data_IF_244499649636
#
_entry.id   IF_244499649636
#
_cell.length_a   1.000
_cell.length_b   1.000
_cell.length_c   1.000
_cell.angle_alpha   90.00
_cell.angle_beta   90.00
_cell.angle_gamma   90.00
#
_symmetry.space_group_name_H-M   'P 1'
#
loop_
_entity.id
_entity.type
_entity.pdbx_description
1 polymer ?
#
# COMPACT_ATOMS: atom_id res chain seq x y z
N UNK A 1 -7.73 -29.72 42.65
CA UNK A 1 -7.64 -28.04 43.16
C UNK A 1 -7.72 -27.36 41.81
N UNK A 2 -8.41 -27.04 41.25
CA UNK A 2 -8.58 -26.20 40.00
C UNK A 2 -8.13 -25.32 39.53
N UNK A 3 -6.68 -25.13 38.43
CA UNK A 3 -6.05 -23.95 38.36
C UNK A 3 -6.99 -22.93 37.82
N UNK A 4 -7.37 -21.95 39.41
CA UNK A 4 -7.78 -20.42 38.66
C UNK A 4 -6.84 -19.24 38.47
N UNK A 5 -5.87 -19.28 37.43
CA UNK A 5 -5.07 -18.99 36.79
C UNK A 5 -4.71 -18.67 35.82
N UNK A 6 -5.40 -19.35 34.64
CA UNK A 6 -5.24 -18.92 33.51
C UNK A 6 -5.98 -17.55 33.16
N UNK A 7 -4.54 -16.95 32.38
CA UNK A 7 -5.13 -15.16 32.35
C UNK A 7 -5.70 -15.37 31.08
N UNK A 8 -7.06 -14.43 31.08
CA UNK A 8 -7.81 -14.45 30.65
C UNK A 8 -7.68 -14.00 29.47
N UNK A 9 -6.40 -13.21 29.38
CA UNK A 9 -5.59 -12.67 27.81
C UNK A 9 -4.34 -13.33 27.83
N UNK A 10 -3.75 -14.13 27.26
CA UNK A 10 -2.22 -14.28 27.15
C UNK A 10 -1.63 -13.80 25.53
N UNK A 11 -0.56 -12.96 25.71
CA UNK A 11 -0.35 -12.16 25.13
C UNK A 11 0.61 -13.11 24.38
N UNK A 12 1.06 -12.63 22.55
CA UNK A 12 1.02 -13.94 21.68
C UNK A 12 2.90 -13.91 22.17
N UNK A 13 3.61 -12.41 22.59
CA UNK A 13 4.68 -12.75 23.51
C UNK A 13 5.16 -13.45 24.26
N UNK A 14 4.14 -13.48 25.55
CA UNK A 14 4.00 -14.42 26.46
C UNK A 14 3.64 -15.98 26.24
N UNK A 15 2.90 -16.56 24.80
CA UNK A 15 3.22 -17.87 24.01
C UNK A 15 4.46 -18.19 23.76
N UNK A 16 4.93 -17.14 23.27
CA UNK A 16 6.46 -17.82 22.05
C UNK A 16 7.41 -17.82 23.48
N UNK A 17 7.38 -16.85 24.33
CA UNK A 17 8.38 -17.05 25.46
C UNK A 17 8.17 -17.92 26.75
N UNK A 18 6.88 -18.50 26.65
CA UNK A 18 6.59 -20.10 27.44
C UNK A 18 7.29 -20.96 26.79
N UNK A 19 6.80 -20.80 25.49
CA UNK A 19 7.42 -22.11 24.47
C UNK A 19 9.07 -21.89 24.53
N UNK A 20 10.14 -21.05 24.55
CA UNK A 20 10.92 -21.17 25.01
C UNK A 20 11.69 -21.71 25.84
N UNK A 21 10.50 -21.43 27.21
CA UNK A 21 11.11 -21.31 28.48
C UNK A 21 11.18 -23.12 28.62
N UNK A 22 9.56 -23.78 27.91
CA UNK A 22 9.25 -24.89 27.87
C UNK A 22 10.40 -26.20 27.22
N UNK A 23 10.97 -25.47 26.16
CA UNK A 23 11.99 -25.79 25.38
C UNK A 23 13.04 -26.03 25.00
N UNK A 24 13.73 -25.48 26.25
CA UNK A 24 14.90 -24.44 26.00
C UNK A 24 15.99 -24.99 25.00
N UNK A 25 15.63 -24.42 23.48
CA UNK A 25 15.83 -24.55 22.72
C UNK A 25 16.37 -22.82 21.97
N UNK A 26 17.05 -22.36 21.65
CA UNK A 26 17.34 -21.36 20.51
C UNK A 26 16.37 -21.52 19.69
N UNK A 27 15.65 -20.07 19.37
CA UNK A 27 15.26 -19.68 18.09
C UNK A 27 15.98 -19.11 17.11
N UNK A 28 15.53 -19.56 15.69
CA UNK A 28 16.15 -18.75 14.53
C UNK A 28 15.55 -17.64 14.46
N UNK A 29 16.01 -16.02 14.29
CA UNK A 29 15.32 -15.21 14.37
C UNK A 29 16.04 -13.75 12.70
N UNK A 30 15.27 -14.21 12.05
CA UNK A 30 15.16 -13.16 10.81
C UNK A 30 14.33 -12.18 10.76
N UNK A 31 15.06 -10.77 10.14
CA UNK A 31 14.48 -9.56 9.72
C UNK A 31 14.00 -9.62 8.36
N UNK A 32 12.83 -10.00 7.82
CA UNK A 32 12.57 -9.68 5.92
C UNK A 32 11.58 -9.23 6.64
N UNK A 33 11.42 -8.01 5.80
CA UNK A 33 10.32 -6.86 5.75
C UNK A 33 9.12 -7.81 4.43
N UNK A 34 8.15 -8.42 4.82
CA UNK A 34 7.13 -8.67 3.66
C UNK A 34 6.50 -7.44 3.21
N UNK A 35 5.99 -7.07 2.04
CA UNK A 35 5.75 -5.72 0.60
C UNK A 35 4.63 -6.18 -0.23
N UNK A 36 4.11 -5.18 -0.12
CA UNK A 36 3.07 -5.79 -1.41
C UNK A 36 2.52 -4.29 -1.94
N UNK A 37 1.78 -4.55 -3.01
CA UNK A 37 1.75 -3.37 -3.72
C UNK A 37 -0.04 -3.21 -4.86
N UNK A 38 -0.66 -1.97 -4.39
CA UNK A 38 -1.60 -1.92 -4.58
C UNK A 38 -1.96 -0.40 -5.37
N UNK A 39 -3.19 0.09 -6.12
CA UNK A 39 -3.21 0.76 -6.48
C UNK A 39 -4.26 1.50 -6.09
N UNK A 40 -4.83 3.21 -6.14
CA UNK A 40 -6.14 3.67 -5.90
C UNK A 40 -6.06 4.59 -6.98
N UNK A 41 -6.98 4.65 -7.28
CA UNK A 41 -7.65 5.51 -8.45
C UNK A 41 -8.25 6.82 -7.88
N UNK A 42 -7.66 7.92 -8.68
CA UNK A 42 -8.56 9.02 -9.11
C UNK A 42 -8.78 9.47 -10.58
N UNK A 43 -10.49 10.03 -10.32
CA UNK A 43 -11.07 10.13 -11.58
C UNK A 43 -10.65 11.25 -12.04
N UNK A 44 -10.46 11.62 -13.30
CA UNK A 44 -10.36 13.19 -13.75
C UNK A 44 -11.68 13.98 -13.87
N UNK A 45 -12.33 14.91 -13.25
CA UNK A 45 -13.65 15.54 -13.47
C UNK A 45 -13.60 17.04 -13.75
N UNK A 46 -14.64 17.97 -14.02
CA UNK A 46 -14.75 19.10 -14.29
C UNK A 46 -13.79 19.64 -14.95
N UNK A 47 -12.79 19.27 -16.38
CA UNK A 47 -12.28 20.08 -17.05
C UNK A 47 -12.57 20.96 -17.87
N UNK A 48 -11.76 21.89 -17.44
CA UNK A 48 -12.08 23.44 -17.83
C UNK A 48 -10.34 23.60 -18.91
N UNK A 49 -10.55 23.23 -20.18
CA UNK A 49 -9.74 23.21 -20.96
C UNK A 49 -9.50 24.57 -21.61
N UNK A 50 -10.56 25.56 -20.80
CA UNK A 50 -9.77 27.11 -21.45
C UNK A 50 -9.16 27.50 -21.06
N UNK A 51 -9.19 26.99 -19.57
CA UNK A 51 -8.48 28.14 -18.64
C UNK A 51 -7.38 26.71 -17.82
N UNK A 52 -6.94 25.78 -18.62
CA UNK A 52 -6.14 24.26 -18.50
C UNK A 52 -6.02 24.06 -16.59
N UNK A 53 -7.71 23.41 -16.42
CA UNK A 53 -7.56 22.97 -14.73
C UNK A 53 -8.53 22.10 -15.00
N UNK A 54 -8.77 21.24 -14.15
CA UNK A 54 -9.10 20.02 -14.21
C UNK A 54 -9.17 19.74 -12.39
N UNK A 55 -10.06 19.00 -12.09
CA UNK A 55 -9.52 17.56 -10.56
C UNK A 55 -9.48 16.88 -10.83
N UNK A 56 -8.48 16.20 -9.94
CA UNK A 56 -8.46 14.87 -9.83
C UNK A 56 -9.03 14.49 -8.41
N UNK A 57 -9.98 13.20 -8.43
CA UNK A 57 -11.46 12.67 -7.65
C UNK A 57 -10.92 11.38 -6.82
N UNK A 58 -10.30 11.32 -5.81
CA UNK A 58 -10.52 9.94 -5.20
C UNK A 58 -11.47 9.87 -4.80
N UNK A 59 -12.52 8.74 -4.83
CA UNK A 59 -13.67 8.91 -4.39
C UNK A 59 -13.69 8.64 -3.17
N UNK A 60 -14.51 8.17 -2.15
CA UNK A 60 -14.65 7.89 -0.84
C UNK A 60 -15.28 6.24 -0.84
N UNK A 61 -14.76 5.44 -0.12
CA UNK A 61 -14.82 3.99 -0.21
C UNK A 61 -14.00 2.90 -1.23
N UNK A 62 -13.31 3.95 -2.02
CA UNK A 62 -12.42 3.05 -2.11
C UNK A 62 -11.04 1.96 -1.45
N UNK A 63 -11.10 0.99 -1.62
CA UNK A 63 -10.43 -0.07 -0.39
C UNK A 63 -9.13 -0.66 -1.77
N UNK A 64 -7.90 -1.29 -0.92
CA UNK A 64 -7.03 -1.97 -1.04
C UNK A 64 -6.70 -2.78 -0.07
N UNK A 65 -6.98 -4.00 -0.88
CA UNK A 65 -6.57 -5.88 -0.03
C UNK A 65 -4.97 -5.91 -0.26
N UNK A 66 -3.92 -5.51 0.04
CA UNK A 66 -2.44 -5.69 0.54
C UNK A 66 -2.27 -6.86 1.09
N UNK A 67 -1.26 -7.69 0.91
CA UNK A 67 -0.55 -8.92 0.72
C UNK A 67 -2.39 -10.08 0.69
N UNK A 68 -2.87 -9.74 -0.28
CA UNK A 68 -4.19 -10.80 -0.75
C UNK A 68 -3.76 -11.68 -1.70
N UNK A 69 -2.24 -11.56 -1.94
CA UNK A 69 -2.33 -12.22 -3.25
C UNK A 69 -0.51 -12.62 -3.47
N UNK A 70 0.01 -13.64 -4.13
CA UNK A 70 1.28 -14.22 -4.02
C UNK A 70 1.83 -13.75 -5.64
N UNK A 71 3.69 -13.98 -5.66
CA UNK A 71 4.07 -14.46 -6.99
C UNK A 71 3.24 -15.43 -7.94
N UNK A 72 3.35 -14.48 -9.29
CA UNK A 72 2.35 -15.37 -10.20
C UNK A 72 0.87 -15.12 -10.64
N UNK A 73 0.13 -14.39 -9.61
CA UNK A 73 -1.42 -14.40 -9.23
C UNK A 73 -1.27 -13.18 -9.85
N UNK A 74 -2.69 -13.03 -10.77
CA UNK A 74 -3.43 -11.77 -11.78
C UNK A 74 -3.76 -11.51 -11.00
N UNK A 75 -3.54 -9.73 -10.92
CA UNK A 75 -3.75 -8.94 -9.67
C UNK A 75 -3.96 -7.60 -11.02
N UNK A 76 -5.48 -6.83 -10.29
CA UNK A 76 -5.29 -5.37 -10.90
C UNK A 76 -4.10 -4.54 -10.46
N UNK A 77 -3.67 -4.00 -11.36
CA UNK A 77 -2.34 -3.48 -11.31
C UNK A 77 -2.27 -2.09 -11.80
N UNK A 78 -2.32 -0.75 -11.68
CA UNK A 78 -2.70 0.50 -12.20
C UNK A 78 -3.70 0.43 -13.15
N UNK A 79 -4.14 0.61 -14.45
CA UNK A 79 -4.79 0.18 -15.46
C UNK A 79 -4.92 -1.20 -16.06
N UNK A 80 -4.15 -1.98 -15.96
CA UNK A 80 -3.59 -3.07 -16.24
C UNK A 80 -4.35 -4.47 -15.18
N UNK A 81 -5.38 -4.65 -15.74
CA UNK A 81 -6.20 -5.60 -15.52
C UNK A 81 -5.83 -7.19 -15.88
N UNK A 82 -5.74 -7.89 -14.82
CA UNK A 82 -4.40 -9.15 -14.86
C UNK A 82 -3.13 -9.14 -14.77
N UNK A 83 -2.67 -8.01 -14.42
CA UNK A 83 -1.16 -8.26 -14.31
C UNK A 83 -0.72 -9.37 -13.55
N UNK A 84 0.73 -10.02 -13.82
CA UNK A 84 1.13 -11.26 -13.31
C UNK A 84 2.04 -10.45 -12.24
N UNK A 85 1.62 -10.95 -11.36
CA UNK A 85 2.50 -10.27 -10.33
C UNK A 85 4.04 -10.75 -9.58
N UNK A 86 4.47 -10.21 -10.19
CA UNK A 86 6.11 -10.22 -9.79
C UNK A 86 6.54 -10.27 -8.33
N UNK A 87 8.02 -10.71 -8.02
CA UNK A 87 8.78 -10.34 -6.81
C UNK A 87 8.99 -8.84 -6.27
N UNK A 88 8.99 -7.71 -7.29
CA UNK A 88 8.84 -6.47 -7.44
C UNK A 88 7.39 -6.15 -7.04
N UNK A 89 6.48 -6.67 -7.07
CA UNK A 89 5.11 -6.18 -6.60
C UNK A 89 4.95 -6.97 -5.16
N UNK A 90 4.89 -8.31 -4.89
CA UNK A 90 5.01 -8.69 -3.74
C UNK A 90 6.13 -10.04 -3.35
N UNK A 91 6.09 -10.59 -1.99
CA UNK A 91 7.32 -11.12 -1.73
C UNK A 91 6.75 -12.30 -1.13
N UNK A 92 5.52 -12.70 -1.43
CA UNK A 92 4.40 -13.90 -0.86
C UNK A 92 4.58 -14.74 -1.82
N UNK A 93 4.75 -16.04 -1.89
CA UNK A 93 4.87 -17.00 -3.10
C UNK A 93 2.99 -17.77 -2.59
N UNK A 94 2.94 -17.15 -1.57
CA UNK A 94 1.25 -17.51 -2.11
C UNK A 94 0.13 -16.29 -1.29
N UNK A 95 -0.84 -15.79 -1.22
CA UNK A 95 -1.60 -14.80 -1.04
C UNK A 95 -2.08 -15.27 0.25
N UNK A 96 -2.07 -14.06 1.21
CA UNK A 96 -2.70 -14.30 2.48
C UNK A 96 -1.72 -15.16 3.69
N UNK A 97 -1.04 -15.51 2.89
CA UNK A 97 0.29 -16.81 3.71
C UNK A 97 1.54 -16.06 4.24
N UNK A 98 2.31 -16.66 4.85
CA UNK A 98 3.21 -16.59 5.51
C UNK A 98 3.85 -17.51 4.16
N UNK A 99 5.39 -17.29 3.95
CA UNK A 99 6.24 -18.11 2.98
C UNK A 99 6.79 -19.63 3.66
N UNK A 100 5.88 -19.96 4.34
CA UNK A 100 5.59 -21.27 4.87
C UNK A 100 6.66 -21.43 5.99
N UNK A 101 7.83 -21.02 6.29
CA UNK A 101 8.28 -21.44 7.14
C UNK A 101 8.70 -20.76 8.61
N UNK A 102 8.24 -19.79 8.83
CA UNK A 102 8.03 -19.34 9.98
C UNK A 102 6.86 -18.43 10.62
N UNK A 103 7.23 -18.20 11.78
CA UNK A 103 6.10 -17.30 12.36
C UNK A 103 6.26 -15.83 12.40
N UNK A 104 5.74 -14.70 11.32
CA UNK A 104 6.14 -13.63 11.30
C UNK A 104 5.52 -12.54 12.28
N UNK A 105 6.51 -12.05 13.86
CA UNK A 105 5.88 -10.64 14.47
C UNK A 105 5.82 -9.62 13.48
N UNK A 106 5.01 -8.84 13.42
CA UNK A 106 4.35 -7.67 13.13
C UNK A 106 5.28 -6.37 14.04
N UNK A 107 5.88 -6.00 13.69
CA UNK A 107 6.67 -4.79 14.33
C UNK A 107 6.25 -3.19 13.99
N UNK A 108 5.90 -3.24 13.07
CA UNK A 108 5.66 -2.01 12.41
C UNK A 108 5.39 -2.22 10.92
N UNK A 109 4.79 -1.18 10.34
CA UNK A 109 4.10 -1.15 8.99
C UNK A 109 4.83 0.59 8.43
N UNK A 110 4.86 0.39 6.98
CA UNK A 110 5.20 1.54 6.18
C UNK A 110 4.25 1.69 5.06
N UNK A 111 4.59 2.92 4.72
CA UNK A 111 2.95 2.80 2.85
C UNK A 111 3.95 3.85 2.54
N UNK A 112 4.45 3.66 1.14
CA UNK A 112 5.04 4.81 0.27
C UNK A 112 4.68 4.95 -0.82
N UNK A 113 4.30 6.30 -1.75
CA UNK A 113 3.87 5.79 -3.09
C UNK A 113 5.02 5.19 -3.77
N UNK A 114 4.79 4.14 -4.61
CA UNK A 114 6.02 3.59 -5.43
C UNK A 114 5.93 4.40 -6.93
N UNK A 115 4.89 4.68 -7.45
CA UNK A 115 4.67 5.11 -8.81
C UNK A 115 3.65 5.61 -8.82
N UNK A 116 3.46 6.73 -9.59
CA UNK A 116 2.04 7.32 -10.18
C UNK A 116 2.01 7.27 -12.00
N UNK A 117 0.59 6.84 -12.48
CA UNK A 117 0.23 6.36 -13.78
C UNK A 117 -0.69 7.47 -14.17
N UNK A 118 -0.46 7.82 -15.22
CA UNK A 118 -1.29 8.56 -16.09
C UNK A 118 -1.92 8.24 -17.23
N UNK A 119 -3.43 8.22 -17.73
CA UNK A 119 -4.24 7.66 -19.08
C UNK A 119 -4.56 8.55 -19.50
N UNK A 120 -4.20 8.82 -20.79
CA UNK A 120 -4.88 9.71 -21.48
C UNK A 120 -5.94 9.22 -22.48
N UNK A 121 -6.97 9.09 -23.21
CA UNK A 121 -7.87 8.64 -24.27
C UNK A 121 -6.75 8.81 -25.38
N UNK A 122 -7.04 7.49 -26.01
CA UNK A 122 -6.83 7.66 -27.56
C UNK A 122 -6.69 8.34 -28.73
N UNK A 123 -6.14 9.66 -28.85
CA UNK A 123 -6.29 10.12 -29.67
C UNK A 123 -6.60 11.98 -28.60
N UNK A 124 -6.71 11.84 -27.23
CA UNK A 124 -6.68 13.45 -26.90
C UNK A 124 -5.42 13.77 -26.74
N UNK A 125 -4.96 14.96 -27.24
CA UNK A 125 -3.91 15.48 -27.33
C UNK A 125 -2.80 15.33 -28.15
N UNK A 126 -2.83 15.75 -29.19
CA UNK A 126 -1.65 14.97 -30.09
C UNK A 126 -0.41 15.13 -29.98
N UNK A 127 0.10 13.96 -29.47
CA UNK A 127 1.81 13.86 -28.51
C UNK A 127 2.89 14.27 -30.02
N UNK A 128 2.99 15.77 -29.86
CA UNK A 128 3.97 15.88 -30.59
C UNK A 128 4.10 16.02 -32.45
N UNK A 129 4.34 16.32 -33.10
CA UNK A 129 4.22 16.61 -34.52
C UNK A 129 3.86 14.78 -35.19
N UNK A 130 4.62 14.00 -34.68
CA UNK A 130 4.16 12.62 -34.93
C UNK A 130 3.81 11.86 -33.70
N UNK A 131 2.33 11.12 -33.89
CA UNK A 131 2.26 10.26 -32.73
C UNK A 131 3.63 9.07 -32.22
N UNK A 132 3.44 8.94 -31.26
CA UNK A 132 5.16 7.58 -30.97
C UNK A 132 4.62 6.29 -31.37
N UNK A 133 5.12 5.84 -31.92
CA UNK A 133 4.94 4.90 -32.29
C UNK A 133 5.93 3.76 -31.42
N UNK A 134 6.50 4.51 -30.74
CA UNK A 134 7.80 3.17 -29.72
C UNK A 134 6.60 2.81 -28.76
N UNK A 135 6.58 1.50 -28.69
CA UNK A 135 5.17 0.60 -27.68
C UNK A 135 5.65 1.01 -26.78
N UNK A 136 6.55 1.26 -25.55
CA UNK A 136 6.89 1.34 -24.53
C UNK A 136 6.39 3.35 -24.16
N UNK A 137 6.47 4.02 -25.37
CA UNK A 137 6.18 5.21 -24.44
C UNK A 137 4.30 4.95 -24.94
N UNK A 138 4.32 4.57 -25.98
CA UNK A 138 2.49 4.21 -26.17
C UNK A 138 1.96 4.06 -24.21
N UNK A 139 2.83 2.90 -24.29
CA UNK A 139 2.30 1.95 -23.08
C UNK A 139 1.91 3.00 -21.56
N UNK A 140 3.72 4.16 -22.12
CA UNK A 140 3.23 4.64 -20.50
C UNK A 140 2.19 5.51 -20.86
N UNK A 141 1.66 6.05 -21.80
CA UNK A 141 0.43 7.10 -22.12
C UNK A 141 -0.73 6.28 -22.02
N UNK A 142 -0.83 4.90 -22.46
CA UNK A 142 -1.77 4.24 -21.46
C UNK A 142 -1.93 4.44 -19.86
N UNK A 143 -1.09 4.33 -19.56
CA UNK A 143 -0.76 4.43 -17.90
C UNK A 143 -0.43 3.06 -17.26
N UNK A 144 -0.04 2.31 -18.28
CA UNK A 144 0.82 0.82 -18.03
C UNK A 144 1.81 0.83 -18.09
N UNK A 145 2.81 1.72 -17.90
CA UNK A 145 3.90 1.78 -17.43
C UNK A 145 4.20 2.75 -16.45
N UNK A 146 4.98 2.78 -15.22
CA UNK A 146 5.47 4.17 -14.59
C UNK A 146 5.88 5.02 -15.27
N UNK A 147 6.25 6.24 -15.28
CA UNK A 147 6.85 7.41 -15.58
C UNK A 147 7.49 7.92 -14.45
N UNK A 148 8.79 8.58 -14.97
CA UNK A 148 9.51 9.39 -14.25
C UNK A 148 9.67 10.58 -14.91
N UNK A 149 9.09 11.74 -14.42
CA UNK A 149 8.84 13.13 -15.66
C UNK A 149 9.10 13.91 -14.51
N UNK A 150 10.19 14.03 -14.43
CA UNK A 150 10.84 15.62 -13.66
C UNK A 150 10.58 17.28 -14.12
N UNK A 151 9.98 16.72 -15.60
CA UNK A 151 9.95 18.09 -16.62
C UNK A 151 8.21 18.54 -16.73
N UNK A 152 7.52 17.94 -15.92
CA UNK A 152 5.76 17.62 -16.40
C UNK A 152 5.46 17.43 -17.47
N UNK A 153 6.12 17.12 -18.23
CA UNK A 153 5.89 16.78 -19.39
C UNK A 153 4.70 16.60 -19.95
N UNK A 154 4.10 15.24 -19.60
CA UNK A 154 3.17 14.30 -19.91
C UNK A 154 2.57 13.86 -18.28
N UNK A 155 2.82 14.54 -17.01
CA UNK A 155 2.20 14.33 -15.85
C UNK A 155 1.83 15.38 -15.33
N UNK A 156 0.82 15.59 -14.54
CA UNK A 156 0.33 16.68 -14.26
C UNK A 156 1.44 17.25 -13.04
N UNK A 157 1.57 18.46 -12.65
CA UNK A 157 2.99 18.72 -11.83
C UNK A 157 2.59 18.28 -10.31
N UNK A 158 1.10 17.96 -10.18
CA UNK A 158 0.56 17.60 -8.43
C UNK A 158 1.30 16.37 -8.21
N UNK A 159 1.52 15.59 -9.11
CA UNK A 159 1.71 14.09 -9.32
C UNK A 159 3.25 13.87 -8.81
N UNK A 160 4.13 14.01 -9.64
CA UNK A 160 5.44 13.61 -8.60
C UNK A 160 6.42 14.59 -9.37
N UNK A 161 5.97 15.95 -9.89
CA UNK A 161 7.53 16.99 -10.35
C UNK A 161 8.05 17.86 -9.38
N UNK A 162 9.20 17.53 -9.77
CA UNK A 162 9.79 18.41 -8.70
C UNK A 162 9.95 19.89 -8.97
N UNK A 163 9.26 20.63 -9.53
CA UNK A 163 8.58 21.94 -9.64
C UNK A 163 7.64 22.60 -8.42
N UNK A 164 7.00 21.32 -7.78
CA UNK A 164 6.14 21.38 -6.67
C UNK A 164 6.91 21.02 -5.29
N UNK A 165 8.41 20.68 -5.74
CA UNK A 165 9.11 20.01 -4.52
C UNK A 165 9.00 18.83 -3.42
N UNK A 166 7.44 18.91 -3.57
CA UNK A 166 6.28 17.79 -3.38
C UNK A 166 5.64 16.84 -3.21
N UNK A 167 5.35 15.72 -3.15
CA UNK A 167 4.52 14.27 -3.16
C UNK A 167 2.84 15.00 -2.66
N UNK A 168 2.36 16.09 -3.15
CA UNK A 168 1.34 16.63 -2.71
C UNK A 168 -0.03 15.84 -2.57
N UNK A 169 -0.49 15.11 -3.97
CA UNK A 169 -1.09 14.21 -3.86
C UNK A 169 -0.81 12.76 -2.99
N UNK A 170 -0.43 12.62 -3.10
CA UNK A 170 0.24 11.58 -1.57
C UNK A 170 0.18 11.77 -0.47
N UNK A 171 0.54 13.01 -0.37
CA UNK A 171 0.64 13.35 0.82
C UNK A 171 -0.83 13.92 1.63
N UNK A 172 -1.58 14.36 0.36
CA UNK A 172 -2.95 14.86 1.37
C UNK A 172 -3.49 13.38 1.19
N UNK A 173 -3.08 12.16 0.59
CA UNK A 173 -3.99 11.00 0.82
C UNK A 173 -3.90 10.28 1.33
N UNK A 174 -2.71 10.04 2.30
CA UNK A 174 -2.25 9.46 3.59
C UNK A 174 -3.49 9.62 5.13
N UNK A 175 -3.41 11.09 5.13
CA UNK A 175 -4.53 10.78 6.58
C UNK A 175 -5.88 10.58 6.46
N UNK A 176 -6.18 10.27 4.83
CA UNK A 176 -7.95 9.48 4.39
C UNK A 176 -7.70 8.15 3.92
N UNK A 177 -6.68 8.25 4.60
CA UNK A 177 -6.76 5.97 4.66
C UNK A 177 -6.84 5.64 6.16
N UNK A 178 -8.07 4.36 6.08
CA UNK A 178 -7.92 3.54 7.47
C UNK A 178 -6.92 2.46 6.81
N UNK A 179 -6.77 1.75 7.92
CA UNK A 179 -6.00 -0.06 7.67
C UNK A 179 -6.72 -0.53 8.51
N UNK A 180 -7.08 -1.71 8.10
CA UNK A 180 -7.75 -2.91 8.60
C UNK A 180 -7.20 -3.80 8.80
N UNK A 181 -6.54 -4.88 9.61
CA UNK A 181 -6.19 -6.17 9.37
C UNK A 181 -7.66 -7.20 9.98
N UNK A 182 -7.21 -8.29 8.51
CA UNK A 182 -8.21 -8.94 8.34
C UNK A 182 -7.41 -10.53 8.50
N UNK A 183 -7.51 -11.31 9.88
CA UNK A 183 -7.20 -12.52 10.47
C UNK A 183 -8.29 -13.91 10.00
N UNK A 184 -8.19 -15.20 9.69
CA UNK A 184 -8.77 -16.21 9.50
C UNK A 184 -10.28 -15.76 9.73
N UNK A 185 -10.95 -16.41 8.94
CA UNK A 185 -12.34 -16.53 8.76
C UNK A 185 -13.63 -14.88 9.08
N UNK A 186 -12.48 -14.14 8.60
CA UNK A 186 -12.89 -12.77 8.42
C UNK A 186 -12.76 -12.07 10.21
N UNK A 187 -12.39 -12.24 10.98
CA UNK A 187 -11.98 -11.51 12.26
C UNK A 187 -11.49 -10.48 11.54
N UNK A 188 -12.13 -9.25 11.62
CA UNK A 188 -11.31 -7.88 11.11
C UNK A 188 -11.60 -7.10 12.71
N UNK A 189 -10.05 -6.74 12.72
CA UNK A 189 -9.82 -5.68 13.79
C UNK A 189 -9.32 -4.70 12.83
N UNK A 190 -10.30 -3.16 13.16
CA UNK A 190 -10.33 -1.87 12.20
C UNK A 190 -9.35 -1.30 13.38
N UNK A 191 -8.09 -0.44 12.68
CA UNK A 191 -7.11 -0.31 13.31
C UNK A 191 -7.78 1.34 13.55
N UNK A 192 -8.44 2.00 12.39
CA UNK A 192 -8.81 3.35 12.66
C UNK A 192 -8.23 4.09 11.66
N UNK A 193 -8.49 5.28 11.03
CA UNK A 193 -7.81 6.65 10.56
C UNK A 193 -6.50 6.82 11.19
N UNK A 194 -5.47 7.05 10.72
CA UNK A 194 -4.30 7.05 10.83
C UNK A 194 -3.83 8.26 10.73
N UNK A 195 -3.67 9.41 11.72
CA UNK A 195 -3.61 10.76 11.20
C UNK A 195 -1.42 10.81 10.92
N UNK A 196 -1.21 9.55 10.97
CA UNK A 196 0.45 9.88 10.09
C UNK A 196 0.43 8.11 10.25
N UNK A 197 0.60 7.84 8.89
CA UNK A 197 0.79 6.80 8.19
C UNK A 197 2.61 7.08 8.05
N UNK A 198 3.50 6.26 8.63
CA UNK A 198 4.77 6.29 8.41
C UNK A 198 5.43 6.15 7.10
N UNK A 199 6.12 6.80 6.82
CA UNK A 199 6.61 6.88 5.02
C UNK A 199 7.90 6.33 5.07
N UNK A 200 8.28 5.17 4.72
CA UNK A 200 9.59 4.88 4.22
C UNK A 200 10.50 4.84 5.67
N UNK A 201 10.25 3.38 6.49
CA UNK A 201 11.44 3.64 7.66
C UNK A 201 10.52 2.23 8.93
N UNK A 202 11.10 1.51 8.88
CA UNK A 202 10.28 0.90 10.15
C UNK A 202 10.10 1.88 11.18
N UNK A 203 8.92 2.05 11.31
CA UNK A 203 8.74 2.66 12.81
C UNK A 203 8.12 1.43 13.37
N UNK A 204 9.14 1.38 15.12
CA UNK A 204 8.05 0.44 15.56
C UNK A 204 6.46 1.12 16.09
N UNK A 205 5.67 -0.20 15.89
CA UNK A 205 4.19 0.19 16.39
C UNK A 205 4.63 0.71 17.98
N UNK A 206 5.52 0.73 18.83
CA UNK A 206 5.54 1.55 19.98
C UNK A 206 6.18 2.47 19.57
N UNK A 207 7.10 3.23 18.41
CA UNK A 207 7.15 4.53 18.39
C UNK A 207 6.85 5.19 18.16
N UNK A 208 5.64 4.50 16.99
CA UNK A 208 4.42 5.64 17.01
C UNK A 208 3.51 5.98 17.99
N UNK A 209 3.94 5.24 18.94
CA UNK A 209 2.74 5.92 20.24
C UNK A 209 3.75 5.46 21.38
N UNK A 210 4.71 5.90 21.55
CA UNK A 210 5.63 6.14 22.82
C UNK A 210 5.37 7.34 24.05
N UNK A 211 4.00 7.57 24.41
CA UNK A 211 3.60 8.13 25.32
C UNK A 211 2.81 9.08 25.07
N UNK A 212 2.22 9.96 25.18
CA UNK A 212 1.39 11.00 26.03
C UNK A 212 -0.16 10.93 26.25
N UNK A 213 -0.55 10.72 27.09
CA UNK A 213 -1.71 10.69 28.00
C UNK A 213 -2.86 11.45 26.59
N UNK A 214 -3.83 10.85 26.91
CA UNK A 214 -4.85 9.89 27.94
C UNK A 214 -6.00 8.62 27.19
N UNK A 215 -5.32 7.71 27.45
CA UNK A 215 -6.32 6.27 26.65
C UNK A 215 -6.50 5.58 25.32
N UNK A 216 -5.46 5.53 24.89
CA UNK A 216 -5.39 4.34 24.05
C UNK A 216 -6.18 3.75 23.12
N UNK A 217 -6.31 4.54 22.12
CA UNK A 217 -8.01 4.84 21.31
C UNK A 217 -8.63 3.68 21.08
N UNK A 218 -7.37 2.38 20.96
CA UNK A 218 -7.60 1.32 20.12
C UNK A 218 -7.13 -0.05 20.93
N UNK A 219 -6.22 0.14 22.27
CA UNK A 219 -5.74 -0.59 22.44
C UNK A 219 -4.95 -2.46 22.52
N UNK A 220 -4.52 -1.64 21.55
CA UNK A 220 -3.88 -2.61 20.66
C UNK A 220 -2.43 -3.41 21.50
N UNK A 221 -2.13 -4.31 21.66
CA UNK A 221 -1.23 -4.98 22.54
C UNK A 221 -0.13 -5.57 21.74
N UNK A 222 1.21 -5.46 21.90
CA UNK A 222 2.54 -5.76 21.95
C UNK A 222 2.49 -6.61 20.75
N UNK A 223 2.25 -5.93 19.49
CA UNK A 223 2.49 -6.73 18.02
C UNK A 223 1.50 -7.60 18.20
N UNK A 224 1.00 -7.55 16.20
CA UNK A 224 0.51 -8.71 15.64
C UNK A 224 1.23 -10.32 15.06
N UNK A 225 0.91 -11.34 15.29
CA UNK A 225 1.57 -12.53 14.64
C UNK A 225 1.20 -12.93 13.47
N UNK A 226 1.63 -12.67 12.46
CA UNK A 226 1.26 -13.77 11.11
C UNK A 226 1.45 -15.27 11.48
N UNK A 227 0.97 -15.92 11.54
CA UNK A 227 1.46 -17.81 11.81
C UNK A 227 1.79 -18.01 10.25
N UNK A 228 2.41 -19.13 10.45
CA UNK A 228 2.99 -19.90 9.57
C UNK A 228 1.69 -20.59 8.70
N UNK A 229 1.89 -20.58 7.07
CA UNK A 229 0.98 -21.38 6.94
C UNK A 229 0.00 -22.52 7.03
N UNK A 230 -1.31 -22.81 7.28
CA UNK A 230 -1.53 -24.03 7.76
C UNK A 230 -1.97 -24.12 9.64
N UNK A 231 -1.69 -23.09 9.92
CA UNK A 231 -1.85 -22.63 11.41
C UNK A 231 -3.41 -21.89 11.39
N UNK A 232 -3.93 -21.62 12.70
CA UNK A 232 -5.27 -21.15 12.99
C UNK A 232 -4.00 -19.34 12.76
N UNK A 233 -4.87 -18.19 12.59
CA UNK A 233 -4.41 -17.22 12.59
C UNK A 233 -3.28 -16.72 11.37
N UNK A 234 -3.41 -18.11 10.23
CA UNK A 234 -2.28 -18.11 9.33
C UNK A 234 -2.73 -17.20 7.85
N UNK A 235 -4.04 -17.11 8.05
CA UNK A 235 -4.31 -15.95 6.50
C UNK A 235 -4.24 -14.45 7.10
N UNK A 236 -3.70 -13.60 6.44
CA UNK A 236 -3.64 -12.70 7.03
C UNK A 236 -4.02 -11.33 5.64
N UNK A 237 -4.86 -10.61 5.66
CA UNK A 237 -4.92 -9.30 4.52
C UNK A 237 -5.10 -7.93 5.28
N UNK A 238 -3.63 -6.98 4.72
CA UNK A 238 -4.12 -5.47 5.14
C UNK A 238 -4.89 -4.83 4.18
N UNK A 239 -6.09 -4.35 4.79
CA UNK A 239 -6.97 -3.94 3.80
C UNK A 239 -7.25 -2.07 4.26
N UNK A 240 -6.62 -1.09 3.04
CA UNK A 240 -6.34 -0.15 2.82
C UNK A 240 -7.99 0.87 2.29
N UNK A 241 -8.65 1.76 3.67
CA UNK A 241 -10.29 2.15 2.95
C UNK A 241 -9.63 3.60 2.97
N UNK A 242 -10.18 4.50 1.75
CA UNK A 242 -9.78 5.56 1.92
C UNK A 242 -11.51 6.17 2.70
N UNK A 243 -11.40 6.92 3.38
CA UNK A 243 -12.49 6.83 4.29
C UNK A 243 -13.60 7.84 3.71
N UNK A 244 -12.09 9.18 3.49
CA UNK A 244 -13.30 10.31 2.84
C UNK A 244 -12.97 10.85 1.75
N UNK A 245 -13.55 11.27 0.83
CA UNK A 245 -13.23 11.82 -0.47
C UNK A 245 -11.97 12.89 -0.84
N UNK A 246 -10.95 12.91 -1.43
CA UNK A 246 -9.69 13.46 -1.70
C UNK A 246 -10.12 14.50 -2.97
N UNK A 247 -9.72 15.06 -3.24
CA UNK A 247 -10.12 16.19 -4.38
C UNK A 247 -8.89 17.02 -4.45
N UNK A 248 -8.28 17.15 -5.21
CA UNK A 248 -7.31 17.90 -5.58
C UNK A 248 -7.39 18.63 -7.22
N UNK A 249 -6.96 19.91 -7.27
CA UNK A 249 -6.68 20.81 -8.63
C UNK A 249 -5.68 20.42 -9.16
N UNK A 250 -5.91 20.19 -10.28
CA UNK A 250 -4.46 19.57 -11.07
C UNK A 250 -4.63 20.91 -12.69
N UNK A 251 -3.59 21.37 -12.98
CA UNK A 251 -3.11 22.17 -14.23
C UNK A 251 -3.20 21.03 -15.06
N UNK A 252 -3.53 21.56 -16.24
CA UNK A 252 -4.15 20.30 -17.47
C UNK A 252 -2.47 21.10 -18.50
N UNK A 253 -1.72 19.94 -18.89
CA UNK A 253 -0.87 19.85 -19.77
C UNK A 253 -1.35 20.03 -21.30
N UNK A 254 -0.33 20.94 -21.93
CA UNK A 254 -0.02 21.34 -23.51
C UNK A 254 0.49 20.17 -23.66
N UNK A 255 0.00 18.98 -24.74
CA UNK A 255 1.17 17.80 -25.19
C UNK A 255 1.91 18.64 -26.75
N UNK A 256 0.93 20.06 -27.15
CA UNK A 256 1.40 20.28 -28.46
C UNK A 256 2.07 21.85 -27.93
N UNK A 257 2.59 21.97 -29.31
CA UNK A 257 3.83 23.19 -29.77
C UNK A 257 2.02 24.52 -29.56
N UNK A 258 0.95 24.21 -29.74
CA UNK A 258 0.46 25.19 -29.99
C UNK A 258 -0.52 25.32 -28.46
N UNK A 259 -0.26 26.65 -27.65
CA UNK A 259 -0.55 26.64 -26.27
C UNK A 259 -1.94 26.32 -25.86
N UNK A 260 -2.97 26.31 -26.67
CA UNK A 260 -4.75 26.56 -26.84
C UNK A 260 -5.19 24.69 -26.68
N UNK A 261 -4.90 23.67 -27.28
CA UNK A 261 -5.31 22.58 -27.06
C UNK A 261 -4.38 21.62 -25.80
N UNK A 262 -5.35 21.79 -24.75
CA UNK A 262 -4.81 20.99 -23.16
C UNK A 262 -5.14 19.33 -23.87
N UNK A 263 -4.33 18.41 -23.44
CA UNK A 263 -4.47 17.23 -23.44
C UNK A 263 -4.87 16.85 -21.80
N UNK A 264 -6.29 16.36 -21.40
CA UNK A 264 -6.79 15.90 -20.72
C UNK A 264 -6.79 14.68 -20.13
N UNK A 265 -5.88 14.18 -19.00
CA UNK A 265 -6.00 13.05 -18.48
C UNK A 265 -7.60 12.49 -18.15
N UNK A 266 -7.60 11.01 -18.90
CA UNK A 266 -8.82 10.27 -18.37
C UNK A 266 -9.01 10.18 -16.71
N UNK A 267 -7.84 9.59 -16.46
CA UNK A 267 -7.27 9.22 -14.84
C UNK A 267 -6.05 8.82 -14.52
N UNK A 268 -5.48 9.01 -13.06
CA UNK A 268 -4.43 9.10 -12.55
C UNK A 268 -4.55 8.03 -11.66
N UNK A 269 -3.39 7.46 -11.22
CA UNK A 269 -3.50 6.02 -10.48
C UNK A 269 -2.10 6.42 -9.44
N UNK A 270 -2.36 6.21 -8.20
CA UNK A 270 -1.18 5.94 -7.04
C UNK A 270 -0.62 4.53 -7.08
N UNK A 271 0.08 3.87 -7.14
CA UNK A 271 0.93 2.80 -6.81
C UNK A 271 1.45 2.68 -5.33
N UNK A 272 0.53 2.14 -4.40
CA UNK A 272 1.17 2.23 -3.16
C UNK A 272 1.56 1.15 -2.41
N UNK A 273 2.84 1.22 -1.85
CA UNK A 273 3.72 -0.02 -1.63
C UNK A 273 3.79 0.02 0.16
N UNK A 274 3.14 -1.04 0.35
CA UNK A 274 2.87 -1.37 1.97
C UNK A 274 4.04 -2.08 2.51
N UNK A 275 4.71 -1.93 3.65
CA UNK A 275 6.21 -2.84 4.17
C UNK A 275 5.85 -3.10 5.35
N UNK A 276 5.67 -4.40 5.54
CA UNK A 276 5.65 -5.05 7.23
C UNK A 276 6.93 -5.45 7.60
N UNK A 277 7.53 -4.52 8.73
CA UNK A 277 8.62 -4.86 9.21
C UNK A 277 8.61 -5.53 10.40
N UNK A 278 8.97 -6.41 10.66
CA UNK A 278 9.10 -7.42 11.48
C UNK A 278 10.01 -8.55 11.80
N UNK A 279 9.93 -9.52 12.42
CA UNK A 279 10.90 -10.55 13.02
C UNK A 279 10.23 -12.14 12.76
N UNK A 280 10.47 -12.83 11.64
CA UNK A 280 10.43 -14.01 11.34
C UNK A 280 11.06 -15.05 12.64
N UNK A 281 10.09 -15.73 13.38
CA UNK A 281 10.72 -16.44 14.38
C UNK A 281 10.61 -18.19 13.59
N UNK A 282 11.44 -18.94 13.78
CA UNK A 282 11.25 -20.11 13.42
C UNK A 282 11.26 -21.39 14.27
N UNK A 283 10.49 -21.51 14.90
CA UNK A 283 10.49 -22.54 15.75
C UNK A 283 11.23 -23.99 15.30
N UNK A 284 12.18 -24.31 16.34
CA UNK A 284 12.41 -25.45 16.02
C UNK A 284 11.64 -27.06 15.31
N UNK A 285 11.93 -27.27 13.73
CA UNK A 285 11.47 -28.50 13.92
C UNK A 285 11.77 -29.92 14.80
N UNK A 286 10.77 -30.75 15.53
CA UNK A 286 10.79 -31.61 16.67
C UNK A 286 11.65 -32.85 15.78
N UNK A 287 12.98 -32.76 15.81
CA UNK A 287 13.51 -33.95 15.27
C UNK A 287 13.05 -35.30 16.32
#
# INVERSE_FOLDING_TARGET
>A
MADSNKPLFQTQRARVLGLYKENAQPFIASTMPYHSVRSLAFNIVDIDETNGLAFAVARRGQFMDFFGYGVGDRIQLGNVQNFQASEAETNLAKGKSTNGAADFIIEGIGMSCRAMLIQYSTGSGVITPAAPTDPDVVACMAGTLPIWDPASIVMVPQGQSPANLENGLFQALMPLLSLEFEWDRKRTAKLGVCDLLPQAGGASYLRANGVPSSDNRYEIPEGYVWRRDGEPDGEFVARVTLERALVVPISLRSLITTPTDFAAPLNLQIELLMRLYGLEVQLPSAN
#
